data_IF_129487806803
#
_entry.id   IF_129487806803
#
_cell.length_a   1.000
_cell.length_b   1.000
_cell.length_c   1.000
_cell.angle_alpha   90.00
_cell.angle_beta   90.00
_cell.angle_gamma   90.00
#
_symmetry.space_group_name_H-M   'P 1'
#
loop_
_entity.id
_entity.type
_entity.pdbx_description
1 polymer ?
#
# COMPACT_ATOMS: atom_id res chain seq x y z
N UNK A 1 23.75 10.54 -0.33
CA UNK A 1 23.21 10.58 1.19
C UNK A 1 21.95 10.56 1.40
N UNK A 2 21.05 9.61 1.58
CA UNK A 2 19.89 9.44 1.29
C UNK A 2 19.49 10.42 2.92
N UNK A 3 18.60 12.10 3.23
CA UNK A 3 18.42 12.67 3.85
C UNK A 3 17.05 12.07 4.57
N UNK A 4 17.96 11.38 6.07
CA UNK A 4 17.44 11.25 6.97
C UNK A 4 15.80 11.76 7.62
N UNK A 5 16.06 13.16 7.12
CA UNK A 5 14.74 14.28 7.51
C UNK A 5 13.36 14.06 6.94
N UNK A 6 13.37 13.06 5.65
CA UNK A 6 12.00 13.01 5.56
C UNK A 6 11.31 11.49 6.44
N UNK A 7 12.15 10.49 6.69
CA UNK A 7 12.06 9.77 7.58
C UNK A 7 11.72 9.82 8.73
N UNK A 8 11.45 10.95 9.07
CA UNK A 8 11.42 11.70 10.50
C UNK A 8 9.94 12.43 11.06
N UNK A 9 9.90 13.44 9.69
CA UNK A 9 8.21 14.14 10.34
C UNK A 9 7.20 13.40 9.54
N UNK A 10 7.50 12.24 9.25
CA UNK A 10 6.07 11.38 9.36
C UNK A 10 5.70 10.63 10.20
N UNK A 11 6.60 10.46 11.39
CA UNK A 11 6.74 9.98 12.46
C UNK A 11 5.69 10.99 13.39
N UNK A 12 5.41 11.49 13.20
CA UNK A 12 5.09 13.24 14.07
C UNK A 12 3.15 13.51 13.97
N UNK A 13 2.93 13.35 12.72
CA UNK A 13 1.92 14.16 12.46
C UNK A 13 0.54 13.23 11.90
N UNK A 14 -0.44 12.77 13.52
CA UNK A 14 -1.48 12.50 13.37
C UNK A 14 -2.03 11.85 14.69
N UNK A 15 -2.22 12.23 15.84
CA UNK A 15 -2.50 11.98 17.48
C UNK A 15 -3.30 10.56 17.52
N UNK A 16 -2.47 9.39 17.49
CA UNK A 16 -2.56 7.81 17.69
C UNK A 16 -2.34 7.21 16.33
N UNK A 17 -2.66 7.66 15.40
CA UNK A 17 -2.31 6.68 14.24
C UNK A 17 -0.72 6.34 13.94
N UNK A 18 -1.10 4.74 13.85
CA UNK A 18 0.50 3.72 13.63
C UNK A 18 0.69 3.29 12.10
N UNK A 19 1.81 4.20 11.72
CA UNK A 19 1.80 3.93 10.09
C UNK A 19 2.48 2.19 10.02
N UNK A 20 1.72 1.57 9.16
CA UNK A 20 1.80 0.33 8.90
C UNK A 20 2.81 -0.01 7.70
N UNK A 21 2.88 0.90 6.95
CA UNK A 21 3.55 0.77 5.64
C UNK A 21 4.15 1.66 4.80
N UNK A 22 4.67 2.64 4.49
CA UNK A 22 5.16 3.95 3.57
C UNK A 22 5.89 3.69 2.64
N UNK A 23 5.96 4.40 1.33
CA UNK A 23 6.66 4.97 0.47
C UNK A 23 7.28 6.32 0.15
N UNK A 24 7.94 6.41 -0.25
CA UNK A 24 8.57 7.74 -1.22
C UNK A 24 8.33 7.20 -2.65
N UNK A 25 7.05 7.73 -3.60
CA UNK A 25 7.12 7.40 -4.64
C UNK A 25 8.51 8.27 -5.68
N UNK A 26 8.51 7.08 -6.50
CA UNK A 26 9.46 7.09 -7.74
C UNK A 26 9.17 7.55 -8.97
N UNK A 27 9.74 7.47 -9.99
CA UNK A 27 9.17 7.93 -11.67
C UNK A 27 8.52 6.85 -12.10
N UNK A 28 8.80 5.40 -11.48
CA UNK A 28 7.94 4.71 -11.90
C UNK A 28 6.53 4.22 -11.29
N UNK A 29 6.19 5.15 -9.88
CA UNK A 29 4.87 5.00 -9.28
C UNK A 29 4.16 6.11 -9.81
N UNK A 30 4.74 6.88 -10.83
CA UNK A 30 4.11 8.31 -11.35
C UNK A 30 3.79 8.62 -12.84
N UNK A 31 4.82 7.68 -13.71
CA UNK A 31 4.59 8.37 -14.63
C UNK A 31 4.57 7.61 -16.07
N UNK A 32 5.04 6.32 -15.55
CA UNK A 32 4.94 4.73 -16.39
C UNK A 32 3.42 5.03 -16.78
N UNK A 33 3.39 4.35 -17.98
CA UNK A 33 1.81 4.00 -18.66
C UNK A 33 1.04 2.87 -16.92
N UNK A 34 2.08 2.32 -16.66
CA UNK A 34 1.63 1.37 -15.34
C UNK A 34 1.45 2.05 -14.37
N UNK A 35 1.36 3.50 -13.99
CA UNK A 35 1.56 3.91 -13.12
C UNK A 35 0.17 4.81 -13.38
N UNK A 36 -0.18 5.20 -14.75
CA UNK A 36 -1.53 5.85 -15.18
C UNK A 36 -2.74 4.77 -14.91
N UNK A 37 -2.03 3.22 -14.81
CA UNK A 37 -3.39 1.97 -14.60
C UNK A 37 -3.38 2.07 -13.06
N UNK A 38 -2.36 2.96 -12.30
CA UNK A 38 -2.85 2.75 -10.73
C UNK A 38 -2.32 2.00 -9.90
N UNK A 39 -1.01 1.30 -10.62
CA UNK A 39 0.07 0.59 -9.51
C UNK A 39 1.06 0.70 -8.99
N UNK A 40 0.71 0.56 -8.02
CA UNK A 40 1.69 1.01 -6.81
C UNK A 40 2.61 -0.40 -5.59
N UNK A 41 4.12 -0.75 -6.32
CA UNK A 41 4.89 -1.61 -5.86
C UNK A 41 5.28 -1.46 -4.16
N UNK A 42 4.53 -2.03 -3.24
CA UNK A 42 4.58 -1.55 -1.68
C UNK A 42 5.96 -2.62 -0.98
N UNK A 43 6.66 -1.50 -0.11
CA UNK A 43 7.86 -2.33 0.30
C UNK A 43 7.41 -3.36 1.38
N UNK A 44 7.90 -4.32 0.82
CA UNK A 44 8.03 -6.09 0.91
C UNK A 44 8.45 -6.02 2.63
N UNK A 45 9.66 -5.99 3.01
CA UNK A 45 9.45 -5.55 4.65
C UNK A 45 8.51 -5.24 5.47
N UNK A 46 8.22 -3.94 5.06
CA UNK A 46 7.05 -3.47 5.78
C UNK A 46 5.86 -4.21 5.49
N UNK A 47 5.27 -4.36 4.34
CA UNK A 47 4.22 -5.12 4.15
C UNK A 47 3.73 -6.90 4.63
N UNK A 48 4.73 -7.36 4.92
CA UNK A 48 5.13 -8.89 5.00
C UNK A 48 4.95 -8.76 6.69
N UNK A 49 5.43 -7.86 7.32
CA UNK A 49 5.25 -7.13 9.12
C UNK A 49 3.64 -6.78 9.19
N UNK A 50 2.83 -6.11 8.58
CA UNK A 50 1.78 -5.96 8.71
C UNK A 50 0.81 -6.19 8.45
N UNK A 51 0.94 -7.34 7.35
CA UNK A 51 -0.29 -7.95 5.86
C UNK A 51 -1.39 -7.88 7.19
N UNK A 52 -1.50 -8.80 8.25
CA UNK A 52 -2.88 -9.41 8.52
C UNK A 52 -3.67 -7.83 9.12
N UNK A 53 -2.99 -6.66 9.98
CA UNK A 53 -3.41 -5.51 10.01
C UNK A 53 -4.03 -4.75 8.96
N UNK A 54 -3.44 -4.75 7.73
CA UNK A 54 -3.70 -4.41 6.62
C UNK A 54 -5.41 -4.94 5.83
N UNK A 55 -5.02 -6.51 6.23
CA UNK A 55 -6.42 -6.98 5.63
C UNK A 55 -7.48 -6.75 6.58
N UNK A 56 -7.01 -6.72 8.06
CA UNK A 56 -8.15 -7.12 9.00
C UNK A 56 -9.25 -5.22 8.81
N UNK A 57 -8.13 -4.13 8.75
CA UNK A 57 -8.24 -2.79 8.61
C UNK A 57 -9.17 -2.33 7.43
N UNK A 58 -8.63 -2.90 6.40
CA UNK A 58 -9.08 -2.75 5.53
C UNK A 58 -10.64 -3.74 4.56
N UNK A 59 -10.77 -4.52 5.89
CA UNK A 59 -12.26 -4.91 5.24
C UNK A 59 -12.11 -6.60 4.91
N UNK A 60 -11.14 -6.73 4.31
CA UNK A 60 -10.64 -8.06 4.14
C UNK A 60 -10.49 -9.13 4.70
N UNK A 61 -10.54 -9.29 5.92
CA UNK A 61 -9.82 -10.25 7.08
C UNK A 61 -10.29 -11.30 6.78
N UNK A 62 -11.37 -11.89 5.62
CA UNK A 62 -12.15 -12.70 5.71
C UNK A 62 -12.01 -13.69 4.45
N UNK A 63 -10.64 -13.04 3.71
CA UNK A 63 -9.99 -13.53 2.89
C UNK A 63 -8.84 -14.30 3.00
N UNK A 64 -8.27 -14.26 4.05
CA UNK A 64 -7.10 -14.76 4.05
C UNK A 64 -7.32 -16.68 4.25
N UNK A 65 -8.51 -16.94 4.70
CA UNK A 65 -9.02 -18.62 5.58
C UNK A 65 -9.33 -19.03 3.91
N UNK A 66 -9.54 -18.80 2.70
CA UNK A 66 -9.53 -19.47 1.32
C UNK A 66 -8.27 -19.28 0.71
N UNK A 67 -7.43 -19.41 0.92
CA UNK A 67 -6.12 -18.66 0.60
C UNK A 67 -4.69 -20.54 0.29
N UNK A 68 -5.19 -21.41 0.63
CA UNK A 68 -4.02 -22.33 0.11
C UNK A 68 -4.23 -23.05 -1.17
N UNK A 69 -3.79 -22.54 -2.17
CA UNK A 69 -3.40 -22.55 -3.66
C UNK A 69 -2.44 -22.25 -4.34
N UNK A 70 -1.33 -23.47 -4.44
CA UNK A 70 0.10 -22.81 -4.99
C UNK A 70 -0.14 -22.78 -6.41
N UNK A 71 -1.39 -21.37 -7.06
CA UNK A 71 -0.98 -20.95 -8.54
C UNK A 71 -0.77 -19.74 -8.20
N UNK A 72 0.04 -19.52 -9.94
CA UNK A 72 1.18 -18.49 -10.16
C UNK A 72 0.25 -16.42 -9.65
N UNK A 73 -1.29 -16.59 -9.55
CA UNK A 73 -1.83 -15.48 -9.57
C UNK A 73 -2.90 -15.55 -8.40
N UNK A 74 -2.84 -15.20 -7.29
CA UNK A 74 -3.49 -14.74 -6.01
C UNK A 74 -4.58 -14.07 -6.69
N UNK A 75 -5.68 -13.89 -6.71
CA UNK A 75 -6.90 -12.71 -7.03
C UNK A 75 -6.29 -11.74 -6.07
N UNK A 76 -7.01 -10.88 -6.64
CA UNK A 76 -6.65 -9.28 -5.75
C UNK A 76 -7.26 -8.90 -4.40
N UNK A 77 -7.06 -8.78 -2.97
CA UNK A 77 -8.18 -8.60 -2.00
C UNK A 77 -8.08 -7.28 -2.31
N UNK A 78 -9.23 -7.06 -2.28
CA UNK A 78 -10.02 -5.19 -2.17
C UNK A 78 -9.89 -5.06 -0.88
N UNK A 79 -9.28 -3.73 -0.40
CA UNK A 79 -8.93 -2.91 0.51
C UNK A 79 -9.76 -1.92 0.66
N UNK A 80 -10.46 -1.11 1.88
CA UNK A 80 -11.14 -0.16 1.89
C UNK A 80 -10.02 0.89 2.51
N UNK A 81 -9.88 2.55 2.12
CA UNK A 81 -8.65 2.74 3.07
C UNK A 81 -9.58 4.33 3.33
N UNK A 82 -9.03 5.41 4.23
CA UNK A 82 -9.86 6.62 4.26
C UNK A 82 -8.73 7.29 4.17
N UNK A 83 -9.36 8.91 3.38
CA UNK A 83 -8.10 9.69 3.60
C UNK A 83 -8.45 10.61 4.92
N UNK A 84 -7.74 12.17 5.13
CA UNK A 84 -7.60 12.55 6.29
C UNK A 84 -9.20 13.75 5.89
N UNK A 85 -9.58 13.57 4.54
CA UNK A 85 -11.27 14.24 4.59
C UNK A 85 -12.06 13.49 4.71
N UNK A 86 -11.84 12.22 5.25
CA UNK A 86 -13.01 11.02 5.12
C UNK A 86 -13.49 10.29 4.01
N UNK A 87 -12.71 10.66 2.57
CA UNK A 87 -13.43 9.60 1.94
C UNK A 87 -12.70 8.42 1.28
N UNK A 88 -13.36 7.77 1.44
CA UNK A 88 -13.32 6.17 0.65
C UNK A 88 -12.95 6.06 -0.07
N UNK A 89 -11.34 5.24 -0.15
CA UNK A 89 -11.27 4.60 -1.34
C UNK A 89 -11.00 3.02 -1.53
N UNK A 90 -11.03 2.57 -2.90
CA UNK A 90 -10.92 0.94 -3.00
C UNK A 90 -9.90 0.80 -3.91
N UNK A 91 -8.64 -0.32 -3.04
CA UNK A 91 -7.73 -0.46 -3.96
C UNK A 91 -7.63 -2.15 -4.23
N UNK A 92 -7.16 -2.50 -4.37
CA UNK A 92 -6.95 -4.24 -5.23
C UNK A 92 -5.25 -4.37 -4.34
N UNK A 93 -4.78 -4.65 -3.56
CA UNK A 93 -3.68 -5.55 -2.90
C UNK A 93 -3.83 -7.04 -3.61
N UNK A 94 -2.67 -6.99 -4.58
CA UNK A 94 -2.46 -8.46 -5.28
C UNK A 94 -0.83 -8.52 -4.38
N UNK A 95 -0.48 -9.90 -4.54
CA UNK A 95 0.87 -10.63 -4.17
C UNK A 95 1.01 -11.60 -4.81
N UNK A 96 2.52 -10.73 -5.60
CA UNK A 96 2.93 -12.00 -6.99
C UNK A 96 4.23 -12.60 -6.64
N UNK A 97 4.31 -13.57 -6.93
CA UNK A 97 5.10 -14.03 -6.54
C UNK A 97 6.58 -14.66 -7.77
N UNK A 98 7.24 -13.80 -7.65
CA UNK A 98 8.67 -14.54 -9.14
C UNK A 98 8.62 -15.76 -9.31
N UNK A 99 8.36 -16.05 -10.07
CA UNK A 99 7.81 -18.07 -10.53
C UNK A 99 9.55 -18.78 -10.92
N UNK A 100 10.86 -17.28 -11.03
CA UNK A 100 11.92 -17.72 -10.81
C UNK A 100 12.94 -18.55 -10.10
N UNK A 101 12.50 -18.35 -8.97
CA UNK A 101 13.14 -18.91 -7.80
C UNK A 101 12.27 -19.95 -7.09
N UNK A 102 12.79 -21.47 -6.97
CA UNK A 102 12.08 -22.34 -6.14
C UNK A 102 12.09 -20.91 -5.00
N UNK A 103 10.93 -20.24 -4.16
CA UNK A 103 10.63 -19.85 -2.87
C UNK A 103 10.96 -18.40 -3.38
N UNK A 104 10.37 -18.30 -4.26
CA UNK A 104 10.58 -16.52 -4.96
C UNK A 104 10.11 -15.43 -3.57
N UNK A 105 10.28 -14.40 -3.13
CA UNK A 105 9.76 -13.77 -2.74
C UNK A 105 8.49 -12.76 -2.93
N UNK A 106 7.57 -12.86 -1.65
CA UNK A 106 6.41 -11.95 -2.33
C UNK A 106 6.74 -10.83 -3.05
N UNK A 107 5.80 -10.19 -4.05
CA UNK A 107 5.84 -8.61 -4.26
C UNK A 107 4.63 -8.50 -3.98
N UNK A 108 4.35 -7.15 -3.21
CA UNK A 108 2.89 -6.46 -3.23
C UNK A 108 2.85 -5.44 -3.57
N UNK A 109 1.75 -5.38 -4.00
CA UNK A 109 1.02 -4.58 -5.46
C UNK A 109 0.00 -3.83 -5.11
N UNK A 110 -0.23 -2.44 -4.91
CA UNK A 110 -1.59 -1.90 -4.56
C UNK A 110 -2.13 -1.42 -6.04
N UNK A 111 -3.02 -2.03 -6.18
CA UNK A 111 -3.56 -1.35 -8.18
C UNK A 111 -4.96 -0.52 -7.43
N UNK A 112 -5.37 0.23 -8.37
CA UNK A 112 -6.26 1.70 -8.30
C UNK A 112 -6.10 2.52 -6.95
N UNK A 113 -4.60 3.03 -7.56
CA UNK A 113 -4.60 4.12 -7.10
C UNK A 113 -4.52 5.62 -7.93
N UNK A 114 -4.48 5.35 -8.87
CA UNK A 114 -4.00 6.59 -9.63
C UNK A 114 -5.08 7.92 -9.31
N UNK A 115 -6.66 7.39 -9.14
CA UNK A 115 -7.40 8.04 -9.11
C UNK A 115 -7.22 8.58 -7.49
N UNK A 116 -6.51 8.21 -6.68
CA UNK A 116 -5.97 8.78 -5.16
C UNK A 116 -4.96 9.41 -5.47
N UNK A 117 -3.97 9.34 -5.79
CA UNK A 117 -2.84 10.02 -6.33
C UNK A 117 -3.23 11.51 -7.29
N UNK A 118 -4.01 11.07 -8.37
CA UNK A 118 -4.37 12.71 -8.71
C UNK A 118 -4.88 13.66 -8.03
N UNK A 119 -6.39 12.81 -7.12
CA UNK A 119 -6.65 13.68 -6.23
C UNK A 119 -6.23 14.42 -5.38
N UNK A 120 -5.04 13.99 -4.93
CA UNK A 120 -3.97 14.69 -3.89
C UNK A 120 -2.77 15.10 -4.35
N UNK A 121 -2.96 15.53 -5.95
CA UNK A 121 -1.71 15.89 -6.44
C UNK A 121 -0.11 15.11 -6.22
N UNK A 122 -0.06 13.77 -6.26
CA UNK A 122 1.27 13.10 -5.98
C UNK A 122 1.89 13.00 -7.02
N UNK A 123 3.38 13.81 -6.72
CA UNK A 123 4.31 13.17 -7.71
C UNK A 123 5.15 12.55 -7.75
N UNK A 124 6.57 12.27 -8.52
CA UNK A 124 8.13 11.55 -7.82
C UNK A 124 8.24 12.44 -6.64
N UNK A 125 8.67 11.80 -5.51
CA UNK A 125 9.51 12.56 -4.31
C UNK A 125 8.52 12.54 -3.45
N UNK A 126 7.07 12.48 -3.75
CA UNK A 126 5.65 12.49 -2.93
C UNK A 126 5.91 11.79 -1.90
N UNK A 127 5.24 11.27 -0.72
CA UNK A 127 5.23 9.72 0.09
C UNK A 127 3.55 9.71 0.01
N UNK A 128 3.25 7.99 0.01
CA UNK A 128 2.05 7.79 1.00
C UNK A 128 2.42 6.69 1.57
N UNK A 129 1.67 6.73 3.12
CA UNK A 129 1.46 6.37 3.60
C UNK A 129 0.74 5.62 4.18
N UNK A 130 0.08 4.37 4.54
CA UNK A 130 -0.75 3.42 4.94
C UNK A 130 -0.69 3.25 6.36
N UNK A 131 -1.47 3.60 7.09
CA UNK A 131 -2.07 3.50 8.44
C UNK A 131 -3.13 2.90 9.58
N UNK A 132 -3.09 2.74 10.57
CA UNK A 132 -3.70 2.22 11.33
C UNK A 132 -4.23 3.61 12.06
N UNK A 133 -5.80 3.01 11.76
CA UNK A 133 -6.36 4.80 12.38
C UNK A 133 -7.50 4.14 13.47
N UNK A 134 -6.90 2.58 14.41
CA UNK A 134 -7.98 1.90 15.32
C UNK A 134 -8.92 1.10 14.42
N UNK A 135 -9.88 1.35 13.91
CA UNK A 135 -11.04 0.38 13.21
C UNK A 135 -10.88 0.55 11.56
N UNK A 136 -10.40 1.30 11.10
CA UNK A 136 -9.91 1.26 9.21
C UNK A 136 -8.30 2.22 9.06
N UNK A 137 -8.25 1.44 7.90
CA UNK A 137 -6.85 1.83 7.06
C UNK A 137 -7.14 3.37 7.11
N UNK A 138 -6.01 4.00 7.18
CA UNK A 138 -6.22 5.73 6.98
C UNK A 138 -4.91 5.55 5.62
N UNK A 139 -4.96 6.89 5.09
CA UNK A 139 -3.99 6.65 3.95
C UNK A 139 -3.54 8.51 4.26
N UNK A 140 -2.35 8.45 4.09
CA UNK A 140 -1.83 9.63 4.08
C UNK A 140 -1.02 10.27 3.09
N UNK A 141 -1.06 11.26 2.64
CA UNK A 141 -0.31 11.95 1.34
C UNK A 141 0.45 13.38 2.08
N UNK A 142 1.76 12.80 1.16
CA UNK A 142 2.65 14.05 2.16
C UNK A 142 3.86 14.48 0.61
#
# INVERSE_FOLDING_TARGET
>A
MVNKAGQCEMQSTLHGMRTLCWKVLTHSDVTTEIAKLGRLVLPRAQTTMCLQSLLHLGGAGTTLLKGRLPSAQTPGVNLMAFDLAGRCWRFQLKTWHNVVTDGGRPTYVLENTAEFMASHGLVTGSTLAICDGGDRLVLLAG
#
